data_IF_530193493926
#
_entry.id   IF_530193493926
#
_cell.length_a   1.000
_cell.length_b   1.000
_cell.length_c   1.000
_cell.angle_alpha   90.00
_cell.angle_beta   90.00
_cell.angle_gamma   90.00
#
_symmetry.space_group_name_H-M   'P 1'
#
loop_
_entity.id
_entity.type
_entity.pdbx_description
1 polymer ?
#
# COMPACT_ATOMS: atom_id res chain seq x y z
N UNK A 1 3.62 10.11 -3.13
CA UNK A 1 4.99 9.64 -4.19
C UNK A 1 3.99 7.94 -4.34
N UNK A 2 4.74 7.60 -5.69
CA UNK A 2 4.60 6.47 -6.13
C UNK A 2 3.33 6.09 -6.21
N UNK A 3 2.40 7.23 -6.31
CA UNK A 3 0.78 7.02 -6.68
C UNK A 3 1.03 7.71 -8.03
N UNK A 4 -0.22 7.50 -8.53
CA UNK A 4 -0.48 7.70 -10.07
C UNK A 4 -0.34 6.20 -10.94
N UNK A 5 -1.04 6.52 -11.92
CA UNK A 5 -1.18 5.47 -13.27
C UNK A 5 -0.18 4.70 -13.90
N UNK A 6 0.18 3.65 -14.40
CA UNK A 6 1.49 3.15 -15.12
C UNK A 6 1.51 3.94 -16.32
N UNK A 7 0.49 4.28 -17.19
CA UNK A 7 0.73 5.56 -17.89
C UNK A 7 1.27 6.93 -17.52
N UNK A 8 1.79 7.12 -16.19
CA UNK A 8 1.99 8.34 -15.70
C UNK A 8 3.41 8.97 -16.31
N UNK A 9 4.49 9.91 -16.38
CA UNK A 9 5.73 10.09 -16.75
C UNK A 9 6.22 9.76 -15.04
N UNK A 10 7.58 9.31 -15.24
CA UNK A 10 8.27 8.53 -14.23
C UNK A 10 8.17 9.84 -13.29
N UNK A 11 8.75 11.37 -13.80
CA UNK A 11 8.29 12.21 -13.36
C UNK A 11 7.83 12.71 -11.81
N UNK A 12 6.27 12.00 -12.35
CA UNK A 12 4.92 12.46 -11.82
C UNK A 12 4.82 11.76 -10.84
N UNK A 13 4.91 10.13 -11.53
CA UNK A 13 5.33 9.38 -10.14
C UNK A 13 5.54 9.56 -9.10
N UNK A 14 6.68 10.09 -8.89
CA UNK A 14 8.14 10.09 -8.00
C UNK A 14 8.23 11.65 -7.49
N UNK A 15 6.83 12.31 -7.92
CA UNK A 15 7.36 13.96 -7.15
C UNK A 15 5.61 14.10 -7.04
N UNK A 16 4.51 13.64 -7.29
CA UNK A 16 3.61 14.38 -7.48
C UNK A 16 2.63 13.85 -6.05
N UNK A 17 3.26 13.96 -4.30
CA UNK A 17 2.50 13.77 -3.88
C UNK A 17 3.31 13.03 -2.50
N UNK A 18 3.08 12.99 -1.29
CA UNK A 18 3.89 12.40 -0.40
C UNK A 18 3.46 10.98 0.26
N UNK A 19 4.04 10.25 0.52
CA UNK A 19 3.89 8.85 1.01
C UNK A 19 2.25 8.31 1.77
N UNK A 20 2.17 7.29 1.38
CA UNK A 20 0.71 7.35 1.71
C UNK A 20 0.77 7.01 3.02
N UNK A 21 1.60 6.43 3.66
CA UNK A 21 1.44 6.24 5.28
C UNK A 21 1.57 7.38 5.91
N UNK A 22 1.96 8.46 5.67
CA UNK A 22 1.28 9.83 6.32
C UNK A 22 0.04 9.92 5.67
N UNK A 23 -0.56 10.51 4.58
CA UNK A 23 -1.90 10.55 4.32
C UNK A 23 -3.06 9.80 4.54
N UNK A 24 -2.81 8.59 4.92
CA UNK A 24 -3.18 7.48 5.69
C UNK A 24 -3.65 7.58 7.51
N UNK A 25 -2.38 8.21 8.13
CA UNK A 25 -2.56 7.86 9.33
C UNK A 25 -3.49 9.46 9.76
N UNK A 26 -2.68 10.32 9.15
CA UNK A 26 -3.65 11.60 9.22
C UNK A 26 -5.04 11.67 9.01
N UNK A 27 -5.64 11.17 7.67
CA UNK A 27 -7.27 10.73 7.50
C UNK A 27 -7.72 9.69 8.13
N UNK A 28 -7.41 8.69 9.16
CA UNK A 28 -7.35 7.64 10.15
C UNK A 28 -7.91 9.02 11.47
N UNK A 29 -6.67 9.57 11.52
CA UNK A 29 -7.08 10.08 13.19
C UNK A 29 -7.79 11.34 12.96
N UNK A 30 -8.01 12.19 11.71
CA UNK A 30 -8.75 12.99 11.80
C UNK A 30 -10.40 12.73 11.92
N UNK A 31 -10.56 11.84 11.09
CA UNK A 31 -12.05 10.87 10.91
C UNK A 31 -12.68 10.18 12.37
N UNK A 32 -11.51 9.83 13.33
CA UNK A 32 -11.65 10.02 14.48
C UNK A 32 -11.82 10.90 15.75
N UNK A 33 -11.81 11.86 15.32
CA UNK A 33 -11.05 13.10 16.23
C UNK A 33 -12.89 13.43 15.97
N UNK A 34 -13.31 13.60 14.66
CA UNK A 34 -14.57 14.15 14.44
C UNK A 34 -15.72 13.24 14.19
N UNK A 35 -15.23 11.88 15.13
CA UNK A 35 -16.66 10.74 14.95
C UNK A 35 -17.30 10.44 13.61
N UNK A 36 -16.49 10.57 13.12
CA UNK A 36 -16.97 10.04 10.84
C UNK A 36 -16.10 8.76 11.28
N UNK A 37 -15.51 8.59 11.49
CA UNK A 37 -14.34 7.27 11.16
C UNK A 37 -15.52 6.34 10.75
N UNK A 38 -16.37 6.09 11.72
CA UNK A 38 -17.33 4.62 11.36
C UNK A 38 -18.55 5.27 10.15
N UNK A 39 -18.20 6.22 9.48
CA UNK A 39 -19.28 6.59 8.50
C UNK A 39 -18.62 6.23 7.08
N UNK A 40 -17.14 5.99 6.60
CA UNK A 40 -16.79 5.63 5.93
C UNK A 40 -16.01 4.60 5.84
N UNK A 41 -15.94 3.57 4.75
CA UNK A 41 -14.67 2.77 4.72
C UNK A 41 -13.09 3.67 4.07
N UNK A 42 -11.95 3.38 4.34
CA UNK A 42 -10.80 3.75 4.32
C UNK A 42 -9.92 2.88 3.03
N UNK A 43 -9.93 3.17 2.12
CA UNK A 43 -9.05 2.66 0.94
C UNK A 43 -7.52 3.34 0.84
N UNK A 44 -6.05 2.52 0.56
CA UNK A 44 -5.35 2.86 0.64
C UNK A 44 -4.39 2.58 -0.54
N UNK A 45 -3.95 3.25 -1.45
CA UNK A 45 -3.13 2.71 -2.68
C UNK A 45 -1.88 3.06 -2.29
N UNK A 46 -1.19 2.95 -3.17
CA UNK A 46 0.61 3.43 -3.68
C UNK A 46 1.92 2.46 -3.18
N UNK A 47 1.62 2.04 -4.53
CA UNK A 47 2.40 0.64 -4.62
C UNK A 47 2.66 -0.66 -3.36
N UNK A 48 1.63 -1.01 -3.30
CA UNK A 48 1.53 -1.72 -1.96
C UNK A 48 2.24 -3.33 -3.14
N UNK A 49 2.89 -4.16 -2.20
CA UNK A 49 3.44 -5.07 -3.00
C UNK A 49 3.51 -6.50 -1.98
N UNK A 50 3.36 -6.28 -1.29
CA UNK A 50 3.87 -7.38 -0.03
C UNK A 50 2.52 -7.58 0.75
N UNK A 51 2.19 -8.80 1.57
CA UNK A 51 1.76 -8.66 2.62
C UNK A 51 1.97 -8.16 4.24
N UNK A 52 3.55 -7.69 4.05
CA UNK A 52 4.00 -6.77 5.44
C UNK A 52 3.04 -4.93 4.90
N UNK A 53 3.19 -4.85 3.63
CA UNK A 53 2.38 -3.37 3.28
C UNK A 53 1.07 -3.32 3.65
N UNK A 54 0.14 -4.76 3.16
CA UNK A 54 -1.11 -4.38 3.82
C UNK A 54 -1.36 -4.18 5.10
N UNK A 55 -0.38 -5.10 6.15
CA UNK A 55 -0.61 -5.03 7.30
C UNK A 55 -0.21 -3.82 7.77
N UNK A 56 0.82 -2.87 7.32
CA UNK A 56 1.08 -1.21 7.76
C UNK A 56 0.05 -0.46 7.46
N UNK A 57 -0.75 -0.83 6.23
CA UNK A 57 -2.05 0.05 6.12
C UNK A 57 -3.18 -0.23 7.21
N UNK A 58 -3.34 -1.74 7.18
CA UNK A 58 -4.14 -2.20 8.56
C UNK A 58 -4.07 -1.01 9.65
N UNK A 59 -2.49 -1.13 9.99
CA UNK A 59 -2.06 -0.43 11.41
C UNK A 59 -2.55 0.49 11.34
N UNK A 60 -2.15 1.44 10.16
CA UNK A 60 -2.58 2.72 9.90
C UNK A 60 -4.11 2.98 10.01
N UNK A 61 -4.56 2.53 9.49
CA UNK A 61 -6.36 2.81 9.73
C UNK A 61 -7.06 2.34 8.18
N UNK A 62 -6.49 1.56 6.75
CA UNK A 62 -7.04 1.34 5.95
C UNK A 62 -8.03 0.10 5.83
N UNK A 63 -9.02 0.09 5.64
CA UNK A 63 -9.88 -1.29 5.23
C UNK A 63 -9.99 -2.28 4.11
N UNK A 64 -9.24 -1.08 2.63
CA UNK A 64 -9.41 -1.76 1.50
C UNK A 64 -7.94 -1.61 1.06
N UNK A 65 -7.58 -2.09 0.24
CA UNK A 65 -6.10 -2.02 -0.32
C UNK A 65 -6.12 -2.46 -1.88
N UNK A 66 -5.47 -0.71 -2.72
CA UNK A 66 -5.35 -0.92 -3.92
C UNK A 66 -4.27 -1.34 -4.58
N UNK A 67 -3.73 -2.29 -5.33
CA UNK A 67 -2.85 -2.74 -6.06
C UNK A 67 -3.07 -2.41 -7.58
N UNK A 68 -2.17 -1.40 -7.95
CA UNK A 68 -1.78 -1.44 -9.50
C UNK A 68 -0.25 -2.20 -9.92
N UNK A 69 0.54 -1.88 -9.01
CA UNK A 69 2.13 -2.27 -10.35
C UNK A 69 2.34 -3.51 -9.51
N UNK A 70 2.23 -3.99 -8.56
CA UNK A 70 1.81 -5.27 -8.41
C UNK A 70 1.57 -6.28 -8.88
N UNK A 71 0.00 -6.43 -9.29
CA UNK A 71 -0.79 -7.33 -10.78
C UNK A 71 -0.19 -7.12 -12.02
N UNK A 72 0.65 -5.78 -12.38
CA UNK A 72 1.51 -5.69 -13.94
C UNK A 72 2.45 -6.06 -13.82
N UNK A 73 3.50 -6.22 -12.64
CA UNK A 73 4.61 -7.08 -12.80
C UNK A 73 4.25 -8.71 -12.56
N UNK A 74 3.53 -8.96 -12.10
CA UNK A 74 2.80 -10.64 -11.96
C UNK A 74 2.71 -10.57 -13.54
N UNK A 75 2.03 -9.80 -14.02
CA UNK A 75 1.71 -9.96 -15.74
C UNK A 75 2.60 -9.93 -16.83
N UNK A 76 3.96 -9.92 -16.26
CA UNK A 76 5.46 -9.47 -16.74
C UNK A 76 5.76 -7.76 -17.55
N UNK A 77 4.97 -6.86 -16.60
CA UNK A 77 5.64 -5.77 -16.52
C UNK A 77 7.23 -5.52 -15.93
N UNK A 78 7.37 -5.12 -17.08
CA UNK A 78 9.37 -4.67 -16.49
C UNK A 78 10.06 -3.07 -16.06
N UNK A 79 8.47 -2.73 -15.86
CA UNK A 79 8.53 -1.74 -15.10
C UNK A 79 9.71 -0.05 -16.13
N UNK A 80 9.02 -0.54 -17.12
CA UNK A 80 10.49 0.57 -17.67
C UNK A 80 9.79 2.18 -18.04
N UNK A 81 8.66 2.07 -17.69
CA UNK A 81 7.79 3.32 -17.24
C UNK A 81 7.52 4.23 -19.12
N UNK A 82 7.55 3.34 -20.22
CA UNK A 82 7.14 3.94 -21.09
C UNK A 82 5.71 3.73 -21.64
N UNK A 83 5.16 3.38 -20.76
CA UNK A 83 3.78 3.57 -21.19
C UNK A 83 2.80 4.32 -21.38
N UNK A 84 3.05 5.72 -21.23
CA UNK A 84 2.53 7.04 -22.07
C UNK A 84 3.28 7.19 -23.23
N UNK A 85 3.87 7.05 -23.49
CA UNK A 85 4.32 6.49 -25.01
C UNK A 85 3.61 5.29 -26.11
N UNK A 86 2.91 4.64 -25.74
CA UNK A 86 2.00 3.61 -26.29
C UNK A 86 3.23 2.49 -26.84
N UNK A 87 4.63 2.61 -26.16
CA UNK A 87 5.25 1.96 -26.60
C UNK A 87 6.32 0.37 -25.80
N UNK A 88 5.22 -0.04 -24.87
CA UNK A 88 5.77 -0.88 -23.77
C UNK A 88 6.19 -2.41 -24.49
N UNK A 89 7.08 -2.60 -24.19
CA UNK A 89 8.09 -3.41 -24.76
C UNK A 89 7.54 -4.69 -24.92
N UNK A 90 6.32 -5.57 -23.64
CA UNK A 90 6.19 -6.63 -23.37
C UNK A 90 4.50 -6.20 -23.42
N UNK A 91 4.11 -5.52 -23.75
CA UNK A 91 2.68 -5.88 -24.48
C UNK A 91 1.36 -5.40 -23.37
N UNK A 92 1.87 -5.40 -22.03
CA UNK A 92 1.09 -5.08 -21.11
C UNK A 92 0.27 -3.62 -21.25
N UNK A 93 1.23 -3.08 -21.41
CA UNK A 93 -0.08 -1.71 -21.73
C UNK A 93 0.55 0.06 -22.93
N UNK A 94 0.02 -0.84 -24.10
CA UNK A 94 -0.21 -0.54 -25.34
C UNK A 94 -1.15 -0.63 -26.29
N UNK A 95 -1.55 -0.10 -27.39
CA UNK A 95 -2.46 -0.22 -28.46
C UNK A 95 -2.10 -0.75 -29.31
N UNK A 96 -0.75 -0.58 -29.72
CA UNK A 96 0.01 -1.03 -30.61
C UNK A 96 -0.40 -3.06 -30.67
N UNK A 97 -0.49 -2.89 -32.12
CA UNK A 97 -1.19 -4.53 -32.36
C UNK A 97 -0.12 -5.47 -32.05
N UNK A 98 1.23 -4.83 -32.88
CA UNK A 98 2.77 -5.41 -32.79
C UNK A 98 3.10 -5.89 -31.34
N UNK A 99 3.36 -4.95 -30.66
CA UNK A 99 3.34 -5.06 -28.90
C UNK A 99 2.64 -5.88 -28.07
N UNK A 100 1.09 -5.56 -28.37
CA UNK A 100 0.59 -6.51 -27.59
C UNK A 100 0.68 -7.92 -27.80
N UNK A 101 1.09 -8.15 -29.33
CA UNK A 101 1.33 -9.91 -29.37
C UNK A 101 2.48 -10.06 -28.16
N UNK A 102 3.15 -9.56 -27.62
CA UNK A 102 4.24 -9.67 -26.63
C UNK A 102 3.84 -10.11 -25.50
N UNK A 103 2.32 -9.79 -25.30
CA UNK A 103 1.63 -10.21 -23.73
C UNK A 103 1.34 -11.68 -23.47
N UNK A 104 2.24 -12.07 -22.54
CA UNK A 104 2.46 -13.19 -21.95
C UNK A 104 1.38 -13.72 -20.39
N UNK A 105 1.18 -12.50 -20.30
CA UNK A 105 0.29 -12.66 -18.95
C UNK A 105 -0.93 -13.67 -19.00
N UNK A 106 -1.14 -14.42 -17.73
CA UNK A 106 -2.28 -14.59 -17.57
C UNK A 106 -2.84 -14.43 -16.38
N UNK A 107 -4.40 -14.43 -16.01
CA UNK A 107 -5.51 -14.50 -14.84
C UNK A 107 -4.49 -15.30 -13.60
N UNK A 108 -4.23 -16.13 -13.85
CA UNK A 108 -3.68 -17.08 -12.74
C UNK A 108 -2.82 -16.68 -11.88
N UNK A 109 -2.07 -15.81 -12.75
CA UNK A 109 -0.56 -14.83 -11.78
C UNK A 109 -1.29 -13.95 -10.91
N UNK A 110 -1.99 -13.35 -11.27
CA UNK A 110 -2.12 -12.34 -10.32
C UNK A 110 -3.44 -12.79 -9.41
N UNK A 111 -4.04 -14.11 -9.53
CA UNK A 111 -4.79 -14.99 -8.46
C UNK A 111 -3.80 -15.58 -7.49
N UNK A 112 -2.61 -15.89 -8.29
CA UNK A 112 -1.26 -16.53 -7.23
C UNK A 112 -1.14 -15.38 -6.06
N UNK A 113 -0.39 -14.84 -7.05
CA UNK A 113 -0.03 -13.66 -6.33
C UNK A 113 -0.73 -13.15 -5.20
N UNK A 114 -2.56 -12.94 -5.28
CA UNK A 114 -2.99 -11.69 -4.08
C UNK A 114 -3.25 -13.10 -3.29
N UNK A 115 -3.13 -14.50 -3.47
CA UNK A 115 -3.03 -15.76 -2.33
C UNK A 115 -2.00 -15.32 -1.80
N UNK A 116 -1.06 -15.29 -2.32
CA UNK A 116 0.43 -15.36 -1.56
C UNK A 116 0.61 -13.70 -0.38
N UNK A 117 -0.19 -12.94 -0.89
CA UNK A 117 -0.49 -11.75 -0.57
C UNK A 117 -1.32 -12.08 0.90
N UNK A 118 -2.53 -12.32 0.78
CA UNK A 118 -2.99 -13.21 1.67
C UNK A 118 -2.51 -13.91 2.85
N UNK A 119 -1.70 -15.06 2.24
CA UNK A 119 -1.14 -15.94 2.59
C UNK A 119 0.04 -15.31 4.34
N UNK A 120 0.67 -14.15 3.35
CA UNK A 120 1.43 -13.46 4.39
C UNK A 120 1.43 -12.87 5.45
N UNK A 121 -0.14 -12.03 4.82
CA UNK A 121 -0.89 -11.19 6.06
C UNK A 121 -1.40 -12.34 6.79
N UNK A 122 -1.70 -13.61 6.88
CA UNK A 122 -2.08 -14.72 7.96
C UNK A 122 -0.97 -14.80 8.63
N UNK A 123 0.10 -15.07 7.88
CA UNK A 123 1.59 -15.83 9.22
C UNK A 123 1.71 -14.23 9.66
N UNK A 124 1.49 -13.50 9.71
CA UNK A 124 2.06 -11.97 10.16
C UNK A 124 1.06 -11.72 11.32
N UNK A 125 -0.46 -12.12 11.13
CA UNK A 125 -1.40 -11.82 12.10
C UNK A 125 -1.38 -12.88 13.22
N UNK A 126 -0.79 -13.72 12.25
CA UNK A 126 -0.39 -15.44 13.64
C UNK A 126 0.32 -14.89 14.64
N UNK A 127 1.58 -13.94 13.87
CA UNK A 127 3.17 -14.03 14.71
C UNK A 127 2.60 -12.53 15.78
N UNK A 128 1.13 -11.77 15.79
CA UNK A 128 0.79 -11.00 16.57
C UNK A 128 -0.49 -11.50 17.49
N UNK A 129 -0.96 -12.61 17.20
CA UNK A 129 -1.85 -13.58 17.77
C UNK A 129 -3.23 -13.08 17.35
N UNK A 130 -3.31 -12.41 16.54
CA UNK A 130 -4.43 -11.77 15.72
C UNK A 130 -5.19 -12.71 14.68
N UNK A 131 -6.59 -12.63 15.15
CA UNK A 131 -7.49 -13.65 14.10
C UNK A 131 -8.65 -13.11 12.44
N UNK A 132 -8.57 -12.16 13.25
CA UNK A 132 -9.29 -11.03 12.12
C UNK A 132 -8.65 -9.68 11.74
N UNK A 133 -8.47 -9.63 10.35
CA UNK A 133 -7.91 -8.53 10.17
C UNK A 133 -8.52 -7.33 10.86
N UNK A 134 -10.02 -6.79 10.84
CA UNK A 134 -10.46 -5.76 11.65
C UNK A 134 -9.77 -5.42 13.06
N UNK A 135 -9.31 -6.71 13.56
CA UNK A 135 -8.55 -6.18 15.18
C UNK A 135 -7.92 -5.61 14.59
N UNK A 136 -6.67 -5.28 14.12
CA UNK A 136 -5.20 -4.34 13.11
C UNK A 136 -6.35 -2.74 13.30
N UNK A 137 -7.33 -2.83 12.44
CA UNK A 137 -7.54 -1.41 11.81
C UNK A 137 -7.31 -0.37 12.88
N UNK A 138 -6.28 0.47 12.55
CA UNK A 138 -5.51 1.68 13.37
C UNK A 138 -4.51 1.47 14.45
N UNK A 139 -4.43 -0.12 14.74
CA UNK A 139 -3.69 -0.39 15.97
C UNK A 139 -1.90 0.32 15.81
N UNK A 140 -1.68 0.80 15.80
CA UNK A 140 -0.78 2.00 15.91
C UNK A 140 0.36 1.43 17.16
N UNK A 141 -0.41 0.43 17.78
CA UNK A 141 0.32 0.73 19.21
C UNK A 141 1.00 -0.57 18.80
N UNK A 142 0.71 -1.32 17.64
CA UNK A 142 2.13 -2.59 17.20
C UNK A 142 2.68 -2.32 16.45
N UNK A 143 3.02 -0.88 16.25
CA UNK A 143 3.96 -0.08 15.27
C UNK A 143 5.24 0.46 16.20
N UNK A 144 6.81 -0.29 15.65
CA UNK A 144 7.98 0.28 16.47
C UNK A 144 8.75 0.80 15.40
N UNK A 145 9.33 1.76 15.49
CA UNK A 145 10.44 2.35 14.52
C UNK A 145 11.55 1.63 14.82
N UNK A 146 12.01 1.08 13.55
CA UNK A 146 13.32 -0.43 13.65
C UNK A 146 14.17 0.85 13.98
N UNK A 147 14.81 -0.09 15.11
CA UNK A 147 16.05 0.60 16.25
C UNK A 147 17.70 1.03 14.88
N UNK A 148 17.67 -0.27 13.95
CA UNK A 148 19.05 -0.28 13.18
C UNK A 148 19.05 1.13 12.39
N UNK A 149 17.57 1.76 11.79
CA UNK A 149 17.50 3.39 11.19
C UNK A 149 18.00 3.78 11.95
N UNK A 150 18.54 4.21 12.84
CA UNK A 150 18.80 5.05 13.65
C UNK A 150 20.52 5.26 13.32
N UNK A 151 21.81 4.66 12.81
CA UNK A 151 22.52 4.53 12.50
C UNK A 151 22.65 5.38 10.98
N UNK A 152 21.94 5.58 10.50
CA UNK A 152 22.12 6.64 9.84
C UNK A 152 21.63 8.29 9.78
N UNK A 153 22.53 9.21 9.36
CA UNK A 153 22.15 10.66 9.59
C UNK A 153 20.95 11.08 9.14
N UNK A 154 20.37 10.59 7.83
CA UNK A 154 19.33 11.48 7.76
C UNK A 154 18.08 10.39 8.15
N UNK A 155 18.21 9.35 8.71
CA UNK A 155 16.91 8.28 9.14
C UNK A 155 16.96 9.14 11.05
N UNK A 156 18.02 9.61 11.63
CA UNK A 156 17.95 9.98 12.93
C UNK A 156 16.85 11.18 12.69
N UNK A 157 16.64 12.39 12.00
CA UNK A 157 15.61 13.71 11.52
C UNK A 157 14.61 13.03 11.41
N UNK A 158 13.72 11.86 11.13
CA UNK A 158 13.01 11.39 10.98
C UNK A 158 12.40 11.28 12.07
N UNK A 159 11.20 12.05 12.42
CA UNK A 159 10.50 11.77 13.14
C UNK A 159 9.13 11.00 12.43
N UNK A 160 8.54 10.15 13.15
CA UNK A 160 7.58 9.20 12.58
C UNK A 160 6.26 9.56 13.89
N UNK A 161 6.36 10.17 15.48
CA UNK A 161 5.72 9.90 15.94
C UNK A 161 4.49 10.44 15.78
N UNK A 162 4.17 11.62 14.83
CA UNK A 162 2.90 11.66 14.00
C UNK A 162 2.30 10.84 13.12
N UNK A 163 2.99 9.69 12.86
CA UNK A 163 1.98 8.49 12.02
C UNK A 163 1.35 7.12 13.28
N UNK A 164 2.98 6.94 13.94
CA UNK A 164 2.32 5.80 15.28
C UNK A 164 1.39 6.33 16.43
N UNK A 165 1.69 7.60 17.06
CA UNK A 165 1.47 8.04 18.42
C UNK A 165 0.31 8.68 18.18
N UNK A 166 -0.78 7.77 17.69
CA UNK A 166 -2.09 8.09 17.72
C UNK A 166 -2.82 7.46 19.18
N UNK A 167 -4.27 8.31 19.57
CA UNK A 167 -4.29 8.35 20.97
C UNK A 167 -5.30 7.63 20.96
N UNK A 168 -5.65 6.96 19.69
CA UNK A 168 -7.30 6.13 19.59
C UNK A 168 -6.71 4.51 18.87
N UNK A 169 -5.51 4.64 18.80
CA UNK A 169 -5.15 3.40 18.55
C UNK A 169 -5.53 2.06 19.47
N UNK A 170 -6.25 1.85 20.50
CA UNK A 170 -6.69 1.40 21.48
C UNK A 170 -8.51 1.28 21.86
N UNK A 171 -8.99 2.69 21.19
CA UNK A 171 -10.66 2.89 20.91
C UNK A 171 -11.38 2.59 19.81
N UNK A 172 -11.78 1.58 19.97
CA UNK A 172 -12.77 0.38 19.30
C UNK A 172 -14.39 0.95 18.62
N UNK A 173 -14.82 2.32 19.76
CA UNK A 173 -15.92 3.01 19.78
C UNK A 173 -16.18 3.69 18.91
N UNK A 174 -15.39 4.17 18.05
CA UNK A 174 -15.59 5.34 16.83
C UNK A 174 -15.34 4.36 15.42
N UNK A 175 -14.82 3.01 15.47
CA UNK A 175 -14.45 1.81 14.39
C UNK A 175 -15.63 1.42 13.80
N UNK A 176 -17.15 1.31 14.67
CA UNK A 176 -18.41 0.59 14.22
C UNK A 176 -19.86 1.39 14.84
#
# INVERSE_FOLDING_TARGET
YDGGTGAAPASSIHNAGLPWELGLAETHQTLMMNGLRSKVVIETDGKLMTGRDVMVAALLGAEEYGFATAPLVTMGCVMMRVCNLDTCPVGVATQNPELRKRFKGKPEYVENFMCFIAEEVRELMAKLGVRQLDELIGRTDLLKVRDDIQDDERTKKLDLSAIIDNPFAKDKKHLY
#
